data_IF_122872816735
#
_entry.id   IF_122872816735
#
_cell.length_a   1.000
_cell.length_b   1.000
_cell.length_c   1.000
_cell.angle_alpha   90.00
_cell.angle_beta   90.00
_cell.angle_gamma   90.00
#
_symmetry.space_group_name_H-M   'P 1'
#
loop_
_entity.id
_entity.type
_entity.pdbx_description
1 polymer ?
#
# COMPACT_ATOMS: atom_id res chain seq x y z
N UNK A 1 -25.06 -12.33 -29.05
CA UNK A 1 -25.54 -12.35 -28.13
C UNK A 1 -24.55 -11.73 -27.00
N UNK A 2 -24.91 -10.85 -26.62
CA UNK A 2 -24.20 -9.90 -25.43
C UNK A 2 -23.46 -10.82 -24.27
N UNK A 3 -22.07 -11.45 -24.54
CA UNK A 3 -21.34 -12.14 -23.29
C UNK A 3 -21.62 -12.06 -21.61
N UNK A 4 -22.15 -13.32 -21.57
CA UNK A 4 -22.21 -13.28 -20.05
C UNK A 4 -21.51 -12.04 -19.27
N UNK A 5 -20.60 -11.99 -19.18
CA UNK A 5 -19.68 -11.35 -18.61
C UNK A 5 -19.65 -9.65 -18.50
N UNK A 6 -20.34 -9.32 -19.60
CA UNK A 6 -20.74 -8.08 -20.02
C UNK A 6 -22.24 -7.69 -19.31
N UNK A 7 -23.06 -8.59 -19.38
CA UNK A 7 -24.86 -8.65 -18.81
C UNK A 7 -24.43 -8.82 -17.50
N UNK A 8 -23.51 -9.35 -16.86
CA UNK A 8 -23.33 -9.11 -15.38
C UNK A 8 -22.56 -8.65 -14.48
N UNK A 9 -21.76 -7.11 -15.33
CA UNK A 9 -21.35 -6.62 -15.09
C UNK A 9 -21.99 -5.13 -14.71
N UNK A 10 -23.27 -5.04 -16.58
CA UNK A 10 -23.86 -4.26 -16.38
C UNK A 10 -25.37 -4.24 -15.50
N UNK A 11 -25.75 -5.76 -15.22
CA UNK A 11 -26.37 -5.71 -14.20
C UNK A 11 -26.08 -5.39 -12.79
N UNK A 12 -24.85 -5.78 -12.00
CA UNK A 12 -24.45 -5.01 -11.17
C UNK A 12 -23.92 -3.91 -10.82
N UNK A 13 -23.72 -3.34 -11.81
CA UNK A 13 -23.82 -1.44 -12.03
C UNK A 13 -24.90 -0.71 -11.54
N UNK A 14 -25.82 -1.29 -12.58
CA UNK A 14 -26.86 -0.97 -12.28
C UNK A 14 -27.63 -1.07 -11.25
N UNK A 15 -27.31 -1.43 -9.96
CA UNK A 15 -27.66 -1.21 -8.59
C UNK A 15 -27.46 -0.13 -8.02
N UNK A 16 -26.36 0.57 -8.61
CA UNK A 16 -25.90 2.01 -8.36
C UNK A 16 -25.63 3.06 -9.44
N UNK A 17 -25.87 3.21 -10.57
CA UNK A 17 -26.41 3.78 -11.53
C UNK A 17 -27.78 3.30 -12.16
N UNK A 18 -28.36 3.88 -13.48
CA UNK A 18 -29.77 3.78 -13.82
C UNK A 18 -29.37 2.78 -14.69
N UNK A 19 -29.96 1.66 -14.70
CA UNK A 19 -29.59 0.62 -15.65
C UNK A 19 -29.30 0.74 -17.44
N UNK A 20 -29.87 2.07 -17.62
CA UNK A 20 -29.55 2.43 -19.26
C UNK A 20 -27.54 3.79 -18.93
N UNK A 21 -27.40 3.71 -17.82
CA UNK A 21 -26.15 4.56 -17.62
C UNK A 21 -25.72 3.79 -17.18
N UNK A 22 -25.72 2.56 -16.74
CA UNK A 22 -25.03 1.61 -16.51
C UNK A 22 -24.22 0.78 -17.76
N UNK A 23 -25.40 0.45 -18.99
CA UNK A 23 -24.66 0.10 -19.92
C UNK A 23 -24.06 0.86 -21.18
N UNK A 24 -24.51 2.42 -21.05
CA UNK A 24 -23.55 3.38 -21.72
C UNK A 24 -22.43 3.76 -20.86
N UNK A 25 -22.22 3.61 -19.72
CA UNK A 25 -21.19 4.18 -19.40
C UNK A 25 -19.68 2.75 -19.80
N UNK A 26 -20.35 1.20 -19.39
CA UNK A 26 -19.29 0.18 -19.82
C UNK A 26 -19.25 0.27 -20.76
N UNK A 27 -20.16 0.64 -22.39
CA UNK A 27 -19.64 0.43 -23.59
C UNK A 27 -19.23 1.52 -24.27
N UNK A 28 -19.09 2.95 -23.36
CA UNK A 28 -18.18 3.83 -23.77
C UNK A 28 -16.75 3.77 -23.31
N UNK A 29 -16.45 2.98 -21.60
CA UNK A 29 -15.60 2.16 -21.49
C UNK A 29 -14.00 1.42 -22.20
N UNK A 30 -15.39 0.33 -22.99
CA UNK A 30 -14.87 -0.64 -23.58
C UNK A 30 -14.68 0.14 -25.28
N UNK A 31 -15.56 0.82 -25.73
CA UNK A 31 -14.94 1.44 -26.74
C UNK A 31 -13.65 2.33 -26.64
N UNK A 32 -13.06 2.94 -25.31
CA UNK A 32 -11.86 3.70 -25.03
C UNK A 32 -10.61 2.31 -25.25
N UNK A 33 -10.93 1.51 -25.18
CA UNK A 33 -9.97 0.15 -25.13
C UNK A 33 -9.62 -0.53 -26.34
N UNK A 34 -10.84 0.11 -27.54
CA UNK A 34 -11.39 -0.55 -28.49
C UNK A 34 -11.59 -2.39 -28.77
N UNK A 35 -12.55 -2.21 -27.34
CA UNK A 35 -13.16 -3.78 -27.34
C UNK A 35 -14.65 -3.65 -27.59
N UNK A 36 -14.86 -4.81 -28.32
CA UNK A 36 -16.10 -5.30 -28.45
C UNK A 36 -16.85 -6.09 -27.15
N UNK A 37 -18.47 -5.40 -27.33
CA UNK A 37 -18.67 -6.45 -26.05
C UNK A 37 -18.97 -7.34 -25.94
N UNK A 38 -19.09 -8.22 -27.60
CA UNK A 38 -19.49 -9.54 -27.58
C UNK A 38 -18.25 -10.38 -27.85
N UNK A 39 -16.41 -9.98 -27.98
CA UNK A 39 -15.86 -10.46 -27.50
C UNK A 39 -14.86 -10.55 -26.31
N UNK A 40 -15.37 -9.38 -25.11
CA UNK A 40 -14.50 -9.17 -24.03
C UNK A 40 -14.16 -10.35 -23.03
N UNK A 41 -13.11 -10.63 -22.97
CA UNK A 41 -12.81 -11.31 -21.92
C UNK A 41 -13.20 -10.83 -20.44
N UNK A 42 -12.90 -11.56 -19.43
CA UNK A 42 -12.76 -11.27 -18.17
C UNK A 42 -11.77 -10.34 -17.41
N UNK A 43 -10.55 -10.87 -18.44
CA UNK A 43 -8.97 -9.83 -17.65
C UNK A 43 -9.55 -8.69 -18.59
N UNK A 44 -9.92 -8.59 -19.25
CA UNK A 44 -10.30 -6.81 -20.60
C UNK A 44 -10.90 -6.18 -19.78
N UNK A 45 -12.42 -6.80 -18.75
CA UNK A 45 -13.07 -6.00 -17.89
C UNK A 45 -12.78 -6.22 -16.82
N UNK A 46 -11.95 -6.79 -16.20
CA UNK A 46 -10.57 -6.09 -15.07
C UNK A 46 -10.07 -4.73 -15.61
N UNK A 47 -9.06 -4.54 -16.73
CA UNK A 47 -8.48 -3.95 -17.41
C UNK A 47 -9.77 -2.68 -17.46
N UNK A 48 -10.54 -2.65 -17.81
CA UNK A 48 -12.19 -1.50 -17.89
C UNK A 48 -12.43 -1.26 -16.73
N UNK A 49 -12.81 -1.96 -15.40
CA UNK A 49 -13.36 -1.72 -14.29
C UNK A 49 -12.32 -0.58 -13.52
N UNK A 50 -10.91 -1.27 -13.80
CA UNK A 50 -9.97 -0.45 -12.75
C UNK A 50 -9.21 0.75 -13.75
N UNK A 51 -9.97 1.20 -14.53
CA UNK A 51 -9.49 2.33 -15.27
C UNK A 51 -10.71 3.10 -15.75
N UNK A 52 -10.80 2.72 -17.35
CA UNK A 52 -11.66 4.01 -18.05
C UNK A 52 -13.20 4.25 -17.11
N UNK A 53 -13.32 2.96 -16.80
CA UNK A 53 -15.06 2.79 -16.04
C UNK A 53 -15.10 3.72 -14.58
N UNK A 54 -13.82 3.61 -13.85
CA UNK A 54 -13.45 4.19 -12.41
C UNK A 54 -13.59 5.74 -12.84
N UNK A 55 -12.87 5.90 -13.84
CA UNK A 55 -12.60 7.74 -13.97
C UNK A 55 -14.00 8.47 -14.53
N UNK A 56 -14.79 7.79 -14.92
CA UNK A 56 -15.94 8.28 -15.38
C UNK A 56 -17.36 7.98 -14.39
N UNK A 57 -17.19 6.84 -13.30
CA UNK A 57 -18.05 6.75 -12.25
C UNK A 57 -17.25 7.93 -11.12
N UNK A 58 -16.39 8.42 -10.77
CA UNK A 58 -15.98 9.24 -9.92
C UNK A 58 -16.64 10.32 -10.48
N UNK A 59 -16.81 11.30 -11.75
CA UNK A 59 -17.43 11.97 -12.12
C UNK A 59 -18.73 11.62 -12.09
N UNK A 60 -19.80 10.80 -11.99
CA UNK A 60 -21.23 10.86 -12.34
C UNK A 60 -21.17 10.50 -10.65
N UNK A 61 -20.48 10.26 -9.51
CA UNK A 61 -20.92 9.71 -8.48
C UNK A 61 -19.84 10.52 -7.45
N UNK A 62 -20.17 11.67 -6.20
CA UNK A 62 -19.17 11.86 -5.39
C UNK A 62 -19.44 11.25 -4.25
N UNK A 63 -17.83 11.05 -4.09
CA UNK A 63 -17.32 10.15 -2.89
C UNK A 63 -16.92 8.58 -2.81
N UNK A 64 -16.18 8.01 -2.12
CA UNK A 64 -15.70 6.48 -1.89
C UNK A 64 -16.37 5.94 -1.68
N UNK A 65 -17.49 5.75 -1.97
CA UNK A 65 -18.59 4.38 -2.47
C UNK A 65 -18.99 4.17 -3.68
N UNK A 66 -18.48 4.80 -4.63
CA UNK A 66 -18.42 4.12 -6.21
C UNK A 66 -17.29 3.15 -6.00
N UNK A 67 -16.12 3.20 -5.60
CA UNK A 67 -15.07 2.68 -5.67
C UNK A 67 -15.04 1.39 -4.54
N UNK A 68 -15.60 1.15 -3.15
CA UNK A 68 -16.04 0.39 -2.81
C UNK A 68 -16.86 -0.99 -3.00
N UNK A 69 -17.81 -0.32 -4.57
CA UNK A 69 -18.65 -1.18 -5.00
C UNK A 69 -17.88 -1.38 -6.16
N UNK A 70 -17.15 -0.82 -6.62
CA UNK A 70 -16.46 -1.37 -7.65
C UNK A 70 -15.37 -2.73 -7.46
N UNK A 71 -14.81 -2.30 -6.08
CA UNK A 71 -13.75 -3.08 -5.66
C UNK A 71 -14.44 -4.59 -4.91
N UNK A 72 -15.83 -4.33 -4.34
CA UNK A 72 -16.69 -5.38 -4.35
C UNK A 72 -16.31 -5.94 -5.54
N UNK A 73 -17.09 -6.12 -6.53
CA UNK A 73 -17.29 -6.10 -8.10
C UNK A 73 -16.25 -7.01 -8.98
N UNK A 74 -14.90 -6.66 -8.39
CA UNK A 74 -13.42 -7.02 -8.88
C UNK A 74 -13.33 -8.24 -8.21
N UNK A 75 -13.69 -8.53 -6.96
CA UNK A 75 -13.75 -9.20 -6.10
C UNK A 75 -14.30 -10.50 -6.39
N UNK A 76 -15.50 -10.28 -6.72
CA UNK A 76 -16.54 -10.90 -6.86
C UNK A 76 -16.76 -11.43 -8.08
N UNK A 77 -15.77 -10.73 -9.50
CA UNK A 77 -15.45 -11.56 -10.66
C UNK A 77 -14.19 -12.52 -10.65
N UNK A 78 -13.62 -11.93 -9.59
CA UNK A 78 -12.58 -13.03 -9.31
C UNK A 78 -12.77 -14.85 -8.91
N UNK A 79 -13.77 -14.28 -8.07
CA UNK A 79 -14.32 -15.45 -7.33
C UNK A 79 -15.31 -16.94 -8.25
N UNK A 80 -15.93 -15.40 -9.32
CA UNK A 80 -16.50 -16.36 -10.19
C UNK A 80 -15.97 -17.15 -11.32
N UNK A 81 -14.45 -16.16 -11.61
CA UNK A 81 -13.29 -16.71 -13.05
C UNK A 81 -12.52 -17.76 -12.60
N UNK A 82 -12.76 -18.29 -10.93
CA UNK A 82 -11.89 -19.14 -10.71
C UNK A 82 -12.88 -20.82 -11.36
N UNK A 83 -13.80 -20.49 -11.49
CA UNK A 83 -14.38 -22.06 -11.57
C UNK A 83 -15.17 -22.09 -12.88
N UNK A 84 -14.70 -20.95 -13.90
CA UNK A 84 -15.11 -21.64 -15.08
C UNK A 84 -13.85 -22.09 -15.77
N UNK A 85 -13.12 -23.00 -15.56
CA UNK A 85 -12.27 -23.61 -16.31
C UNK A 85 -11.91 -24.00 -17.59
N UNK A 86 -13.04 -23.72 -18.47
CA UNK A 86 -13.24 -24.51 -19.58
C UNK A 86 -12.97 -23.29 -21.04
N UNK A 87 -12.55 -21.87 -19.79
CA UNK A 87 -12.31 -21.08 -21.14
C UNK A 87 -10.95 -20.84 -21.01
N UNK A 88 -10.40 -21.28 -20.18
CA UNK A 88 -8.00 -21.36 -20.19
C UNK A 88 -8.37 -21.87 -21.71
N UNK A 89 -7.73 -21.70 -22.72
CA UNK A 89 -7.15 -22.84 -24.07
C UNK A 89 -6.02 -22.36 -23.08
N UNK A 90 -5.60 -23.67 -22.19
CA UNK A 90 -3.76 -23.63 -22.08
C UNK A 90 -2.59 -23.39 -22.92
N UNK A 91 -2.72 -23.01 -23.53
CA UNK A 91 -1.78 -22.58 -25.43
C UNK A 91 -0.85 -21.79 -24.76
N UNK A 92 -1.00 -20.69 -23.97
CA UNK A 92 -0.29 -19.75 -24.35
C UNK A 92 0.75 -19.07 -22.93
N UNK A 93 1.51 -19.55 -22.85
CA UNK A 93 2.69 -18.67 -21.67
C UNK A 93 2.51 -17.48 -20.40
N UNK A 94 2.46 -18.53 -19.55
CA UNK A 94 2.93 -17.90 -18.50
C UNK A 94 4.38 -16.96 -18.55
N UNK A 95 4.34 -15.76 -18.60
CA UNK A 95 4.45 -14.58 -18.81
C UNK A 95 5.31 -14.56 -17.55
N UNK A 96 6.79 -14.33 -17.61
CA UNK A 96 7.73 -14.23 -16.49
C UNK A 96 8.18 -12.60 -16.38
N UNK A 97 7.59 -12.14 -14.92
CA UNK A 97 8.34 -10.86 -14.88
C UNK A 97 9.65 -10.72 -14.91
N UNK A 98 10.37 -10.68 -15.59
CA UNK A 98 12.32 -10.39 -16.07
C UNK A 98 12.32 -10.84 -16.98
N UNK A 99 12.33 -9.55 -18.07
CA UNK A 99 12.90 -9.52 -19.58
C UNK A 99 13.11 -7.96 -19.82
N UNK A 100 14.40 -7.80 -19.73
CA UNK A 100 15.00 -6.37 -19.73
C UNK A 100 15.23 -6.46 -21.31
N UNK A 101 14.15 -4.94 -21.58
CA UNK A 101 13.94 -4.47 -22.68
C UNK A 101 15.62 -4.15 -22.99
N UNK A 102 16.29 -4.92 -23.27
CA UNK A 102 17.59 -4.28 -23.95
C UNK A 102 17.31 -4.50 -25.58
N UNK A 103 16.93 -3.12 -26.09
CA UNK A 103 16.98 -3.38 -27.33
C UNK A 103 16.34 -2.36 -28.17
N UNK A 104 17.26 -0.95 -27.44
CA UNK A 104 16.96 -0.13 -28.26
C UNK A 104 17.90 0.22 -29.47
N UNK A 105 17.59 -0.19 -30.40
CA UNK A 105 18.29 -0.83 -31.83
C UNK A 105 18.33 -0.06 -32.74
N UNK A 106 18.94 1.66 -32.85
CA UNK A 106 19.30 2.20 -33.51
C UNK A 106 19.58 1.99 -34.98
N UNK A 107 18.81 1.74 -35.71
CA UNK A 107 19.09 1.92 -36.89
C UNK A 107 19.75 2.52 -37.52
N UNK A 108 20.99 2.16 -37.87
CA UNK A 108 22.25 3.05 -38.48
C UNK A 108 23.13 1.82 -39.38
N UNK A 109 22.38 1.52 -40.35
CA UNK A 109 22.89 1.33 -41.38
C UNK A 109 23.11 1.65 -42.86
N UNK A 110 24.42 2.62 -42.95
CA UNK A 110 25.45 2.69 -43.87
C UNK A 110 27.20 2.12 -43.60
N UNK A 111 27.27 0.91 -43.78
CA UNK A 111 28.40 0.45 -44.84
C UNK A 111 29.31 1.18 -44.79
N UNK A 112 30.92 -0.06 -44.27
CA UNK A 112 31.72 0.22 -45.05
C UNK A 112 33.14 -0.85 -44.10
N UNK A 113 32.44 -1.76 -44.65
CA UNK A 113 33.98 -3.16 -45.26
C UNK A 113 35.07 -3.54 -44.22
N UNK A 114 34.92 -4.74 -43.52
CA UNK A 114 36.42 -4.91 -43.12
C UNK A 114 37.01 -5.78 -42.16
N UNK A 115 36.27 -7.55 -42.76
CA UNK A 115 37.39 -8.08 -41.79
C UNK A 115 38.99 -8.16 -42.18
N UNK A 116 39.97 -8.69 -41.26
CA UNK A 116 39.44 -10.73 -41.03
C UNK A 116 40.13 -10.78 -39.79
N UNK A 117 39.76 -12.22 -39.55
CA UNK A 117 40.52 -13.38 -38.96
C UNK A 117 40.89 -12.93 -37.68
N UNK A 118 40.74 -14.16 -36.67
CA UNK A 118 41.57 -14.88 -35.96
C UNK A 118 41.30 -15.31 -34.58
N UNK A 119 41.18 -17.09 -35.41
CA UNK A 119 40.83 -18.14 -34.14
C UNK A 119 41.99 -18.21 -33.56
N UNK A 120 42.62 -18.68 -32.36
CA UNK A 120 42.22 -20.48 -31.85
C UNK A 120 42.12 -20.56 -30.36
N UNK A 121 41.71 -21.77 -30.29
CA UNK A 121 41.83 -22.67 -29.52
C UNK A 121 41.97 -23.02 -28.41
N UNK A 122 41.25 -23.41 -27.13
CA UNK A 122 41.86 -24.41 -26.45
C UNK A 122 40.75 -24.68 -25.16
N UNK A 123 40.23 -26.23 -25.42
CA UNK A 123 40.86 -27.70 -25.00
C UNK A 123 40.46 -27.26 -23.30
N UNK A 124 39.73 -28.22 -23.01
CA UNK A 124 40.13 -29.35 -20.95
C UNK A 124 40.01 -28.66 -20.22
N UNK A 125 39.72 -28.76 -18.67
CA UNK A 125 39.59 -29.82 -18.42
C UNK A 125 37.97 -30.29 -17.27
N UNK A 126 38.28 -31.56 -17.10
CA UNK A 126 37.49 -31.99 -16.22
C UNK A 126 37.75 -32.04 -14.51
N UNK A 127 37.40 -31.99 -13.62
CA UNK A 127 37.67 -33.67 -13.14
C UNK A 127 36.43 -33.91 -12.85
N UNK A 128 35.87 -35.41 -12.25
CA UNK A 128 35.01 -36.42 -11.69
C UNK A 128 35.56 -36.36 -10.36
N UNK A 129 34.52 -36.16 -9.12
CA UNK A 129 34.09 -37.15 -7.70
C UNK A 129 32.91 -36.29 -7.47
N UNK A 130 32.35 -36.76 -6.20
CA UNK A 130 32.32 -38.19 -5.99
C UNK A 130 31.07 -38.40 -5.23
N UNK A 131 30.86 -39.95 -5.46
CA UNK A 131 29.14 -40.46 -4.67
C UNK A 131 29.75 -40.95 -3.51
N UNK A 132 28.65 -41.17 -2.35
CA UNK A 132 28.05 -41.84 -1.97
C UNK A 132 26.56 -42.17 -1.47
N UNK A 133 26.22 -42.98 -2.00
CA UNK A 133 25.60 -44.65 -1.58
C UNK A 133 24.09 -44.58 -0.52
N UNK A 134 23.11 -44.92 -0.85
CA UNK A 134 22.19 -45.08 0.07
C UNK A 134 22.18 -46.23 1.23
N UNK A 135 21.54 -45.87 2.16
CA UNK A 135 20.99 -47.17 3.12
C UNK A 135 20.05 -46.43 3.50
N UNK A 136 18.74 -47.21 3.21
CA UNK A 136 17.38 -47.81 3.61
C UNK A 136 16.61 -47.67 4.66
N UNK A 137 15.06 -47.66 4.42
CA UNK A 137 14.09 -47.49 5.35
C UNK A 137 14.31 -48.52 6.63
N UNK A 138 12.86 -48.50 7.59
CA UNK A 138 11.62 -48.07 7.30
C UNK A 138 11.28 -47.99 9.40
N UNK A 139 10.09 -47.74 9.28
CA UNK A 139 9.32 -47.57 10.78
C UNK A 139 8.29 -47.07 10.74
N UNK A 140 7.09 -47.72 10.79
CA UNK A 140 5.68 -47.19 10.98
C UNK A 140 5.48 -47.56 12.80
N UNK A 141 5.38 -46.87 13.22
CA UNK A 141 4.47 -46.88 14.55
C UNK A 141 3.15 -46.57 15.38
N UNK A 142 1.93 -47.32 14.89
CA UNK A 142 0.81 -46.86 15.57
C UNK A 142 0.43 -46.11 16.96
N UNK A 143 -0.52 -45.19 17.45
CA UNK A 143 -0.87 -44.83 18.40
C UNK A 143 -1.63 -44.00 18.01
N UNK A 144 -3.12 -44.17 18.21
CA UNK A 144 -4.25 -44.16 19.44
C UNK A 144 -4.17 -43.66 20.36
N UNK A 145 -5.06 -42.70 19.93
CA UNK A 145 -6.09 -42.54 21.36
C UNK A 145 -7.00 -41.36 20.65
N UNK A 146 -8.32 -41.45 20.46
CA UNK A 146 -9.61 -41.15 20.61
C UNK A 146 -10.00 -41.33 21.92
N UNK A 147 -10.71 -40.40 22.53
CA UNK A 147 -11.47 -40.35 23.66
C UNK A 147 -12.38 -40.08 23.64
N UNK A 148 -13.47 -40.44 24.66
CA UNK A 148 -15.03 -40.92 24.33
C UNK A 148 -16.35 -40.03 23.87
N UNK A 149 -16.86 -40.17 23.53
CA UNK A 149 -18.43 -39.67 23.32
C UNK A 149 -19.66 -40.16 24.75
N UNK A 150 -19.78 -39.44 25.45
CA UNK A 150 -20.87 -39.54 26.16
C UNK A 150 -22.11 -38.25 26.11
N UNK A 151 -22.77 -37.98 25.36
CA UNK A 151 -24.15 -38.19 26.04
C UNK A 151 -25.34 -37.13 26.59
N UNK A 152 -25.88 -36.91 25.89
CA UNK A 152 -27.53 -36.41 26.42
C UNK A 152 -27.29 -34.94 26.95
N UNK A 153 -27.97 -34.08 25.85
CA UNK A 153 -29.12 -32.96 26.38
C UNK A 153 -30.15 -32.82 25.64
N UNK A 154 -31.09 -33.29 26.08
CA UNK A 154 -32.73 -33.27 25.64
C UNK A 154 -33.30 -31.63 25.93
N UNK A 155 -34.31 -31.49 25.37
CA UNK A 155 -34.82 -30.26 25.10
C UNK A 155 -34.92 -29.00 24.70
N UNK A 156 -35.68 -28.10 24.72
CA UNK A 156 -37.11 -28.06 23.91
C UNK A 156 -37.48 -27.32 22.81
N UNK A 157 -38.49 -27.58 22.23
CA UNK A 157 -39.19 -26.48 21.06
C UNK A 157 -39.51 -25.41 21.53
N UNK A 158 -38.78 -24.05 21.47
CA UNK A 158 -39.78 -23.01 22.04
C UNK A 158 -39.79 -22.42 20.57
N UNK A 159 -41.45 -22.51 20.22
CA UNK A 159 -41.63 -22.06 18.97
C UNK A 159 -41.95 -20.28 19.00
N UNK A 160 -41.23 -19.39 18.15
CA UNK A 160 -40.89 -18.06 18.19
C UNK A 160 -41.87 -17.93 17.68
N UNK A 161 -42.38 -16.40 17.25
CA UNK A 161 -43.70 -15.87 16.67
C UNK A 161 -43.47 -15.07 15.20
N UNK A 162 -44.65 -15.37 14.76
CA UNK A 162 -45.07 -14.66 13.26
C UNK A 162 -44.38 -13.01 13.43
N UNK A 163 -43.95 -12.12 12.07
CA UNK A 163 -43.57 -11.21 12.28
C UNK A 163 -44.94 -10.09 11.92
N UNK A 164 -44.57 -9.43 12.44
CA UNK A 164 -45.87 -8.09 12.20
C UNK A 164 -45.86 -7.61 11.19
N UNK A 165 -47.16 -7.27 10.36
CA UNK A 165 -47.11 -6.80 9.10
C UNK A 165 -46.31 -5.11 9.14
N UNK A 166 -46.44 -4.63 7.69
CA UNK A 166 -45.80 -3.33 7.49
C UNK A 166 -47.14 -2.76 7.70
N UNK A 167 -47.16 -1.73 8.37
CA UNK A 167 -47.91 -0.64 8.53
C UNK A 167 -47.48 0.55 7.70
N UNK A 168 -48.79 0.71 6.39
CA UNK A 168 -48.54 1.94 5.52
C UNK A 168 -48.61 3.00 6.26
N UNK A 169 -47.53 3.77 6.51
CA UNK A 169 -47.27 5.16 6.29
C UNK A 169 -47.20 5.91 4.98
N UNK A 170 -48.21 6.62 4.76
CA UNK A 170 -48.16 7.47 3.60
C UNK A 170 -46.84 8.97 4.26
N UNK A 171 -46.45 9.40 2.98
CA UNK A 171 -45.92 10.90 3.08
C UNK A 171 -46.48 12.06 3.46
N UNK A 172 -46.40 12.89 4.25
CA UNK A 172 -47.19 14.63 3.70
C UNK A 172 -45.83 15.42 4.97
N UNK A 173 -44.91 16.08 4.75
CA UNK A 173 -44.62 17.69 5.19
C UNK A 173 -43.51 17.61 4.16
N UNK A 174 -44.04 18.39 3.26
CA UNK A 174 -43.12 19.37 2.83
C UNK A 174 -42.43 20.95 3.98
N UNK A 175 -40.88 20.85 4.31
CA UNK A 175 -40.16 21.39 4.17
C UNK A 175 -39.68 22.51 3.23
N UNK A 176 -39.80 23.13 2.78
CA UNK A 176 -39.24 23.92 2.15
C UNK A 176 -37.99 25.14 2.87
N UNK A 177 -36.43 24.45 2.64
CA UNK A 177 -35.55 25.62 3.32
C UNK A 177 -34.86 26.22 2.23
N UNK A 178 -35.64 27.70 2.21
CA UNK A 178 -34.91 28.31 1.64
C UNK A 178 -34.39 29.21 2.02
N UNK A 179 -33.23 30.20 1.57
CA UNK A 179 -32.80 31.01 2.23
C UNK A 179 -31.91 31.18 3.18
N UNK A 180 -30.64 31.11 3.61
CA UNK A 180 -29.57 32.18 2.77
C UNK A 180 -28.61 31.84 3.28
N UNK A 181 -27.52 32.13 2.43
CA UNK A 181 -25.96 32.18 2.52
C UNK A 181 -25.54 33.46 2.11
N UNK A 182 -25.22 34.28 3.37
CA UNK A 182 -24.97 35.49 3.52
C UNK A 182 -23.64 35.28 2.62
N UNK A 183 -23.11 36.29 1.64
CA UNK A 183 -22.08 37.24 1.63
C UNK A 183 -20.81 37.46 2.76
N UNK A 184 -19.73 37.23 3.46
CA UNK A 184 -19.11 37.42 4.17
C UNK A 184 -17.86 38.34 2.97
N UNK A 185 -18.53 39.47 2.68
CA UNK A 185 -17.13 40.36 2.22
C UNK A 185 -16.29 40.93 3.20
N UNK A 186 -15.44 40.58 3.55
CA UNK A 186 -14.37 41.11 4.32
C UNK A 186 -13.43 41.86 3.56
N UNK A 187 -13.67 43.14 3.03
CA UNK A 187 -12.99 44.56 3.17
C UNK A 187 -12.39 44.99 4.05
N UNK A 188 -10.98 44.40 4.19
CA UNK A 188 -10.17 45.23 5.00
C UNK A 188 -8.72 46.45 4.02
N UNK A 189 -9.73 47.16 4.04
CA UNK A 189 -9.53 48.56 3.73
C UNK A 189 -8.10 48.92 4.70
N UNK A 190 -6.95 49.55 4.30
CA UNK A 190 -5.79 50.53 4.66
C UNK A 190 -6.01 51.37 6.25
N UNK A 191 -4.44 50.88 6.53
CA UNK A 191 -3.78 52.16 6.79
C UNK A 191 -2.83 52.27 7.79
N UNK A 192 -1.35 51.63 7.27
CA UNK A 192 -0.80 52.18 8.57
C UNK A 192 0.29 53.33 7.93
N UNK A 193 0.59 54.22 8.94
CA UNK A 193 1.20 55.50 8.68
C UNK A 193 3.21 55.01 8.42
N UNK A 194 3.52 55.27 7.37
CA UNK A 194 4.99 55.86 7.27
C UNK A 194 5.61 56.58 7.95
N UNK A 195 5.76 56.33 9.26
CA UNK A 195 6.95 57.68 10.09
C UNK A 195 8.34 57.45 10.13
N UNK A 196 9.05 58.36 9.20
CA UNK A 196 10.30 58.22 8.89
C UNK A 196 10.94 59.63 10.10
N UNK A 197 11.52 59.35 11.00
CA UNK A 197 12.30 60.13 12.32
C UNK A 197 13.26 59.17 12.99
N UNK A 198 14.39 58.86 11.40
CA UNK A 198 16.12 59.26 12.35
C UNK A 198 16.33 59.65 14.25
N UNK A 199 16.80 58.29 14.67
CA UNK A 199 17.68 58.58 15.86
C UNK A 199 18.37 57.76 16.24
N UNK A 200 19.59 58.12 15.70
CA UNK A 200 21.02 57.28 15.81
C UNK A 200 21.32 57.56 17.35
N UNK A 201 21.62 56.56 18.10
CA UNK A 201 21.89 56.69 19.46
C UNK A 201 23.26 56.55 19.17
N UNK A 202 24.22 57.38 20.22
CA UNK A 202 25.38 57.47 19.31
C UNK A 202 26.37 56.15 19.76
N UNK A 203 27.39 55.86 19.49
CA UNK A 203 28.59 55.07 19.14
C UNK A 203 29.29 54.74 20.30
N UNK A 204 28.85 54.35 21.50
CA UNK A 204 29.37 53.35 22.48
C UNK A 204 30.54 52.18 22.22
N UNK A 205 31.61 52.87 21.83
CA UNK A 205 32.30 51.27 21.81
C UNK A 205 32.46 50.44 22.89
N UNK A 206 31.63 49.20 22.38
CA UNK A 206 31.56 47.85 23.17
C UNK A 206 32.71 46.99 21.99
N UNK A 207 34.08 46.62 22.66
CA UNK A 207 34.48 46.11 21.72
C UNK A 207 33.87 44.13 21.91
N UNK A 208 32.89 44.61 20.81
CA UNK A 208 32.20 42.86 20.29
C UNK A 208 33.38 41.73 19.67
N UNK A 209 34.41 41.39 20.71
CA UNK A 209 34.44 39.93 20.73
C UNK A 209 33.71 38.53 20.63
N UNK A 210 32.42 38.77 20.37
CA UNK A 210 31.18 37.72 19.96
C UNK A 210 32.03 36.61 19.14
N UNK A 211 32.74 35.90 19.98
CA UNK A 211 32.90 34.57 19.34
C UNK A 211 31.90 33.61 18.97
N UNK A 212 31.47 33.20 17.89
CA UNK A 212 30.93 32.16 17.32
C UNK A 212 30.86 30.66 18.46
N UNK A 213 31.86 31.25 19.23
CA UNK A 213 32.28 29.70 20.09
C UNK A 213 31.19 29.77 21.75
N UNK A 214 30.69 31.07 21.66
CA UNK A 214 30.68 31.58 22.90
C UNK A 214 29.10 31.28 23.57
N UNK A 215 27.88 30.46 22.18
CA UNK A 215 27.10 30.10 22.28
C UNK A 215 26.68 28.64 22.69
N UNK A 216 28.07 28.28 23.65
CA UNK A 216 27.92 26.38 24.09
C UNK A 216 26.45 26.97 24.75
N UNK A 217 25.51 26.15 23.99
CA UNK A 217 24.26 25.80 24.77
C UNK A 217 24.42 24.91 26.02
N UNK A 218 25.12 25.02 27.28
CA UNK A 218 25.36 24.69 28.16
C UNK A 218 24.32 24.17 28.46
N UNK A 219 23.22 24.11 28.44
CA UNK A 219 22.20 24.38 29.09
C UNK A 219 21.64 22.55 29.07
N UNK A 220 21.85 22.39 30.95
CA UNK A 220 21.98 20.77 31.57
C UNK A 220 20.48 20.11 31.24
N UNK A 221 19.66 21.38 31.40
CA UNK A 221 17.81 20.74 30.88
C UNK A 221 17.77 20.24 29.38
N UNK A 222 18.58 20.62 28.65
CA UNK A 222 18.68 20.23 27.29
C UNK A 222 18.78 18.84 27.26
N UNK A 223 19.83 17.88 28.01
CA UNK A 223 20.25 16.75 28.03
C UNK A 223 18.95 15.55 28.59
N UNK A 224 17.97 16.33 29.25
CA UNK A 224 17.15 15.60 30.13
C UNK A 224 15.87 14.88 28.75
N UNK A 225 16.18 15.68 27.55
CA UNK A 225 15.15 15.44 26.57
C UNK A 225 15.53 14.21 25.43
N UNK A 226 17.14 13.75 25.79
CA UNK A 226 17.43 12.83 25.31
C UNK A 226 16.62 11.62 25.65
N UNK A 227 15.72 11.59 25.64
CA UNK A 227 14.73 10.33 25.23
C UNK A 227 15.44 9.40 25.59
N UNK A 228 15.09 8.25 26.24
CA UNK A 228 15.99 6.65 26.76
C UNK A 228 15.97 5.91 24.83
N UNK A 229 17.48 5.23 25.05
CA UNK A 229 17.69 4.90 23.96
C UNK A 229 16.65 3.41 23.85
N UNK A 230 16.06 2.88 23.04
CA UNK A 230 14.74 1.67 22.98
C UNK A 230 15.90 0.71 22.33
N UNK A 231 16.34 -0.37 23.07
CA UNK A 231 16.81 -1.39 22.57
C UNK A 231 15.87 -2.66 22.34
N UNK A 232 15.98 -3.13 20.95
CA UNK A 232 15.46 -4.48 20.84
C UNK A 232 16.01 -5.80 20.06
N UNK A 233 15.87 -6.72 20.93
CA UNK A 233 16.23 -7.98 20.33
C UNK A 233 15.98 -8.46 18.45
N UNK A 234 15.89 -7.54 17.66
CA UNK A 234 15.70 -8.06 16.28
C UNK A 234 16.01 -9.71 15.80
N UNK A 235 16.75 -10.14 16.85
CA UNK A 235 16.72 -11.76 15.92
C UNK A 235 15.82 -13.12 16.21
N UNK A 236 15.51 -12.54 17.85
CA UNK A 236 14.26 -13.05 17.79
C UNK A 236 13.05 -12.74 17.65
N UNK A 237 11.88 -13.71 17.49
CA UNK A 237 10.58 -13.29 17.09
C UNK A 237 10.18 -12.52 17.74
N UNK A 238 10.37 -13.01 19.34
CA UNK A 238 9.84 -12.23 20.24
C UNK A 238 10.33 -10.97 20.53
N UNK A 239 11.43 -10.20 20.31
CA UNK A 239 11.91 -8.90 20.10
C UNK A 239 11.29 -8.11 19.27
N UNK A 240 11.19 -9.17 17.86
CA UNK A 240 10.70 -8.36 16.69
C UNK A 240 8.88 -8.01 17.06
N UNK A 241 8.39 -8.56 18.23
CA UNK A 241 6.70 -8.29 18.30
C UNK A 241 6.76 -7.81 18.83
N UNK A 242 7.77 -7.52 19.92
CA UNK A 242 7.65 -6.34 21.02
C UNK A 242 7.91 -5.06 20.12
N UNK A 243 8.76 -5.13 19.34
CA UNK A 243 8.87 -3.68 18.42
C UNK A 243 7.96 -3.30 18.15
N UNK A 244 7.18 -4.36 17.41
CA UNK A 244 5.80 -4.01 16.47
C UNK A 244 4.56 -4.23 16.95
N UNK A 245 4.76 -4.02 18.39
CA UNK A 245 3.34 -4.19 19.21
C UNK A 245 3.25 -2.51 20.07
N UNK A 246 4.49 -2.27 20.28
CA UNK A 246 5.21 -0.44 21.06
C UNK A 246 4.85 0.53 19.44
N UNK A 247 5.65 0.62 18.06
CA UNK A 247 5.38 1.01 17.06
C UNK A 247 3.78 1.50 17.00
N UNK A 248 2.86 0.24 16.95
CA UNK A 248 1.44 -0.08 16.55
C UNK A 248 1.00 1.04 17.35
N UNK A 249 1.45 1.02 19.09
CA UNK A 249 0.57 1.61 19.66
C UNK A 249 0.15 3.10 19.50
N UNK A 250 1.76 3.40 18.35
CA UNK A 250 1.10 5.06 18.37
C UNK A 250 -0.07 5.61 18.10
N UNK A 251 -0.78 6.77 18.45
CA UNK A 251 -1.83 7.03 17.59
C UNK A 251 -2.21 7.05 16.06
N UNK A 252 -2.42 6.26 15.18
CA UNK A 252 -2.97 6.73 13.91
C UNK A 252 -1.91 5.86 13.05
N UNK A 253 -1.28 5.62 13.47
CA UNK A 253 -0.23 3.92 13.14
C UNK A 253 -0.92 3.01 12.84
N UNK A 254 -1.25 2.82 11.37
CA UNK A 254 -2.13 1.66 10.59
C UNK A 254 -1.35 0.65 10.52
N UNK A 255 0.27 0.42 10.07
CA UNK A 255 0.65 -0.39 9.66
C UNK A 255 2.45 -0.62 10.22
N UNK A 256 2.96 -1.38 11.30
CA UNK A 256 4.38 -1.42 10.56
C UNK A 256 4.78 -3.18 10.23
N UNK A 257 5.94 -2.93 9.62
CA UNK A 257 6.98 -3.79 9.01
C UNK A 257 8.19 -3.54 9.11
N UNK A 258 8.76 -5.22 9.35
CA UNK A 258 10.36 -4.94 9.85
C UNK A 258 10.20 -5.96 8.45
N UNK A 259 11.13 -5.48 7.93
CA UNK A 259 11.78 -6.25 7.02
C UNK A 259 13.33 -6.23 7.04
N UNK A 260 14.48 -7.10 6.15
CA UNK A 260 15.64 -7.30 6.34
C UNK A 260 16.28 -6.40 5.19
N UNK A 261 17.43 -5.81 5.42
CA UNK A 261 18.20 -4.70 4.56
C UNK A 261 18.20 -5.32 2.85
N UNK A 262 18.02 -6.64 2.78
CA UNK A 262 17.33 -7.61 1.31
C UNK A 262 16.23 -7.31 0.71
N UNK A 263 15.31 -6.37 1.82
CA UNK A 263 14.00 -5.95 1.62
C UNK A 263 12.83 -7.72 1.86
N UNK A 264 13.47 -8.01 2.34
CA UNK A 264 12.96 -9.89 2.96
C UNK A 264 12.02 -9.35 3.90
N UNK A 265 10.85 -9.56 4.14
CA UNK A 265 9.80 -9.03 4.84
C UNK A 265 10.19 -9.85 6.21
N UNK A 266 10.09 -9.79 7.38
CA UNK A 266 10.28 -10.75 8.12
C UNK A 266 8.97 -10.88 8.99
N UNK A 267 8.26 -9.45 9.41
CA UNK A 267 7.57 -9.69 10.22
C UNK A 267 6.50 -8.21 9.72
N UNK A 268 4.86 -8.55 10.47
CA UNK A 268 4.42 -7.22 9.72
C UNK A 268 3.15 -7.74 10.88
N UNK A 269 2.72 -6.70 11.35
CA UNK A 269 1.48 -6.12 12.13
C UNK A 269 0.65 -5.09 11.44
N UNK A 270 -0.32 -5.81 10.86
CA UNK A 270 -1.27 -4.62 10.29
C UNK A 270 -3.26 -5.45 10.51
N UNK A 271 -3.67 -4.19 10.94
CA UNK A 271 -4.64 -4.47 10.90
C UNK A 271 -5.60 -5.67 9.24
N UNK A 272 -6.58 -6.35 8.96
CA UNK A 272 -6.69 -7.45 8.16
C UNK A 272 -7.00 -6.11 6.69
N UNK A 273 -5.84 -6.92 6.09
CA UNK A 273 -6.19 -6.15 4.52
C UNK A 273 -5.19 -5.45 3.77
N UNK A 274 -3.85 -5.48 4.46
CA UNK A 274 -2.73 -4.40 3.90
C UNK A 274 -1.74 -5.40 3.36
N UNK A 275 -1.78 -6.66 3.26
CA UNK A 275 -0.33 -7.63 2.37
C UNK A 275 0.78 -6.54 1.24
N UNK A 276 -0.20 -6.00 0.67
CA UNK A 276 0.43 -4.68 -0.06
C UNK A 276 1.47 -4.25 -0.21
N UNK A 277 1.16 -3.30 1.21
CA UNK A 277 2.51 -2.76 2.09
C UNK A 277 4.12 -3.70 1.75
N UNK A 278 4.21 -4.80 1.86
CA UNK A 278 5.26 -5.24 2.25
C UNK A 278 5.98 -5.27 0.73
N UNK A 279 5.62 -5.68 -0.39
CA UNK A 279 6.26 -5.27 -1.56
C UNK A 279 7.08 -3.32 -1.48
N UNK A 280 5.86 -2.52 -0.94
CA UNK A 280 6.49 -1.20 -1.55
C UNK A 280 7.81 -0.99 -0.45
N UNK A 281 7.47 -1.34 0.69
CA UNK A 281 8.50 -1.21 1.77
C UNK A 281 9.92 -1.97 1.07
N UNK A 282 9.98 -3.04 0.47
CA UNK A 282 10.73 -4.18 0.01
C UNK A 282 11.47 -3.35 -1.21
N UNK A 283 10.89 -2.90 -1.69
CA UNK A 283 11.48 -1.82 -3.24
C UNK A 283 12.44 -0.34 -2.33
N UNK A 284 11.43 -0.03 -1.35
CA UNK A 284 12.09 0.84 -0.93
C UNK A 284 13.10 1.06 -0.13
N UNK A 285 13.29 0.19 0.56
CA UNK A 285 14.60 -0.69 1.69
C UNK A 285 15.64 -0.84 0.71
N UNK A 286 15.55 -1.37 -0.74
CA UNK A 286 16.89 -1.54 -1.73
C UNK A 286 16.87 0.38 -1.80
N UNK A 287 16.28 1.05 -2.43
CA UNK A 287 16.77 2.37 -2.53
C UNK A 287 17.49 2.84 -1.62
N UNK A 288 17.03 2.47 0.28
CA UNK A 288 17.85 2.87 1.21
C UNK A 288 19.26 2.43 1.13
N UNK A 289 19.67 1.50 0.81
CA UNK A 289 20.96 1.13 0.78
C UNK A 289 21.41 1.91 -0.33
N UNK A 290 21.32 2.18 -1.57
CA UNK A 290 21.94 2.48 -2.73
C UNK A 290 21.94 3.88 -2.09
N UNK A 291 21.57 4.93 -1.71
CA UNK A 291 21.74 6.47 -1.18
C UNK A 291 22.16 6.51 0.58
N UNK A 292 22.39 5.07 1.30
CA UNK A 292 22.81 5.44 2.39
C UNK A 292 21.72 6.20 3.33
N UNK A 293 20.40 6.00 2.93
CA UNK A 293 19.93 6.88 3.88
C UNK A 293 19.72 6.42 5.23
N UNK A 294 19.06 7.17 6.13
CA UNK A 294 18.74 6.58 7.83
C UNK A 294 17.36 6.44 8.04
N UNK A 295 16.74 7.26 6.91
CA UNK A 295 15.43 7.75 7.69
C UNK A 295 14.79 8.62 6.76
N UNK A 296 13.44 8.12 6.16
CA UNK A 296 12.56 8.56 4.81
C UNK A 296 11.05 8.76 5.66
N UNK A 297 10.85 10.18 5.36
CA UNK A 297 9.26 10.51 5.64
C UNK A 297 8.58 10.86 4.00
N UNK A 298 7.45 9.70 3.32
CA UNK A 298 7.22 10.08 2.49
C UNK A 298 5.65 9.93 2.77
N UNK A 299 4.91 11.12 2.18
CA UNK A 299 3.20 11.84 2.09
C UNK A 299 2.86 11.01 0.90
N UNK A 300 1.80 10.11 1.00
CA UNK A 300 0.65 9.81 -0.19
C UNK A 300 -0.07 10.16 -0.18
N UNK A 301 -0.55 11.46 0.10
CA UNK A 301 -2.09 12.21 0.19
C UNK A 301 -2.72 12.05 2.00
N UNK A 302 -3.10 10.04 2.12
CA UNK A 302 -4.08 10.54 2.90
C UNK A 302 -2.97 9.26 4.22
N UNK A 303 -2.05 9.03 3.63
CA UNK A 303 -1.27 8.54 4.87
C UNK A 303 0.44 8.90 4.57
N UNK A 304 1.04 8.78 5.32
CA UNK A 304 2.43 9.13 5.41
C UNK A 304 3.51 7.73 5.99
N UNK A 305 4.51 7.23 5.03
CA UNK A 305 5.18 6.21 5.39
C UNK A 305 6.87 6.87 5.83
N UNK A 306 6.74 6.41 7.04
CA UNK A 306 7.89 6.47 7.46
C UNK A 306 8.70 5.46 7.88
N UNK A 307 10.01 5.50 7.26
CA UNK A 307 10.96 4.26 7.42
C UNK A 307 12.36 4.57 8.02
N UNK A 308 13.19 3.57 8.27
CA UNK A 308 13.97 3.98 9.56
C UNK A 308 15.30 2.37 8.62
N UNK A 309 16.57 2.61 8.76
CA UNK A 309 17.53 1.45 8.73
C UNK A 309 17.82 1.29 10.22
N UNK A 310 17.69 0.21 10.67
CA UNK A 310 18.35 0.05 12.29
C UNK A 310 19.45 -1.31 12.13
N UNK A 311 20.74 -1.11 11.78
CA UNK A 311 21.54 -2.16 11.66
C UNK A 311 21.52 -2.90 10.30
N UNK A 312 20.98 -4.53 10.36
CA UNK A 312 20.90 -5.29 9.08
C UNK A 312 18.79 -5.30 8.78
N UNK A 313 18.27 -4.52 9.72
CA UNK A 313 16.95 -4.12 9.62
C UNK A 313 16.68 -3.15 8.92
N UNK A 314 15.36 -2.84 8.75
CA UNK A 314 14.87 -1.72 7.98
C UNK A 314 13.00 -1.94 8.46
N UNK A 315 12.39 -1.23 9.25
CA UNK A 315 11.53 -0.67 10.14
C UNK A 315 10.60 0.44 9.17
N UNK A 316 9.68 0.29 9.05
CA UNK A 316 8.52 0.78 8.43
C UNK A 316 6.99 1.12 8.77
N UNK A 317 6.79 2.13 8.57
CA UNK A 317 5.58 2.47 9.47
C UNK A 317 4.49 3.22 8.70
N UNK A 318 2.94 2.70 8.63
CA UNK A 318 2.12 3.87 7.51
C UNK A 318 1.12 4.35 8.88
N UNK A 319 1.33 5.76 8.79
CA UNK A 319 0.50 6.16 9.60
C UNK A 319 -0.95 7.21 8.41
N UNK A 320 -1.91 7.81 9.11
CA UNK A 320 -2.35 7.97 8.77
C UNK A 320 -2.61 9.69 8.28
N UNK A 321 -2.91 10.26 7.64
CA UNK A 321 -2.41 11.96 7.22
C UNK A 321 -2.56 12.95 8.21
N UNK A 322 -3.17 12.68 9.57
CA UNK A 322 -3.68 13.37 10.86
C UNK A 322 -2.77 13.16 11.47
N UNK A 323 -1.39 12.12 11.69
CA UNK A 323 -0.32 11.88 12.43
C UNK A 323 0.51 12.52 12.40
N UNK A 324 1.23 12.74 13.69
CA UNK A 324 1.75 14.04 14.32
C UNK A 324 3.52 12.50 13.81
N UNK A 325 3.53 13.38 12.27
CA UNK A 325 4.77 12.75 11.74
C UNK A 325 6.34 13.44 12.01
N UNK A 326 6.46 14.19 12.85
CA UNK A 326 7.59 14.48 13.69
C UNK A 326 7.97 13.71 14.91
N UNK A 327 6.73 13.50 15.76
CA UNK A 327 6.78 12.45 16.97
C UNK A 327 7.31 10.99 16.70
N UNK A 328 6.40 10.28 15.15
CA UNK A 328 7.17 9.39 15.19
C UNK A 328 8.10 8.85 14.17
N UNK A 329 8.64 9.83 13.87
CA UNK A 329 10.46 10.22 13.30
C UNK A 329 11.73 10.29 14.81
N UNK A 330 11.17 10.92 15.46
CA UNK A 330 11.56 10.39 17.03
C UNK A 330 11.72 9.61 18.12
N UNK A 331 10.87 8.75 17.95
CA UNK A 331 10.27 7.32 18.41
C UNK A 331 11.03 6.58 17.10
N UNK A 332 10.99 6.62 16.11
CA UNK A 332 12.03 5.76 15.06
C UNK A 332 13.22 6.37 15.15
N UNK A 333 13.77 6.85 15.41
CA UNK A 333 14.74 7.43 15.77
C UNK A 333 15.89 7.23 17.17
N UNK A 334 14.67 6.78 17.84
CA UNK A 334 14.91 6.22 19.33
C UNK A 334 15.46 4.60 19.65
N UNK A 335 15.10 4.03 18.42
CA UNK A 335 15.04 2.40 18.25
C UNK A 335 16.56 1.71 17.90
N UNK A 336 17.16 1.17 18.82
CA UNK A 336 18.56 0.45 18.45
C UNK A 336 18.35 -0.97 18.50
N UNK A 337 19.06 -1.70 17.82
CA UNK A 337 19.31 -3.04 17.97
C UNK A 337 20.40 -3.76 18.93
N UNK A 338 19.62 -4.52 19.94
CA UNK A 338 20.58 -5.02 21.01
C UNK A 338 21.55 -6.20 19.80
N UNK A 339 22.36 -6.42 20.08
CA UNK A 339 23.29 -7.45 20.29
C UNK A 339 23.21 -8.59 20.64
#
# INVERSE_FOLDING_TARGET
MPNPVFRLTARSLSKVVSGRAAETMLSASLRDLKLSPETVTARDMQRVLSGPLERRLSQALPGTAAFDKLQALSQRLERLDLRASDLFDQGARTVIWDQEDTDTQWSDEERLLGAPAHSPIHSTDEPSHQRPASSSSPGPSSSDSNPPISTSSSFPTSRAPAPPRPTTQSPAQALSFTGQNEEIVNDLSADAPTDPTLHNPPEAAIGDNFSADDFEFSDPDYVHLQAAVKRYELLTAQGQDALLYELARHPGVQTVVLCSTEGRVLSVRAPQGAPQLGSVVAATAMLFRQRELKLLSADLGNATVCMRVVGNYCVALLARGNVNVGRLLTELQQIEVSA
#
